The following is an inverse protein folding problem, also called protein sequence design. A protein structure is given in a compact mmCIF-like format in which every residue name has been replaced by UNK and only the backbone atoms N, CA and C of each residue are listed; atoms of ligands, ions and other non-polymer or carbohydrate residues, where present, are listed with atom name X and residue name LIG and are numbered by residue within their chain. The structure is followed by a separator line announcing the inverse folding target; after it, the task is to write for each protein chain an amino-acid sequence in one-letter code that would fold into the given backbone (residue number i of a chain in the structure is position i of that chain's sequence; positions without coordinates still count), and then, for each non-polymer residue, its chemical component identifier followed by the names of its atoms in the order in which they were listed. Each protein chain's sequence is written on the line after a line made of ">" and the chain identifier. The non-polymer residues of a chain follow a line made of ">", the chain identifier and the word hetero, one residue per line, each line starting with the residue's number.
data_IF_647130311148
#
_entry.id   IF_647130311148
#
_cell.length_a   1.000
_cell.length_b   1.000
_cell.length_c   1.000
_cell.angle_alpha   90.00
_cell.angle_beta   90.00
_cell.angle_gamma   90.00
#
_symmetry.space_group_name_H-M   'P 1'
#
loop_
_entity.id
_entity.type
_entity.pdbx_description
1 polymer ?
#
# COMPACT_ATOMS: atom_id res chain seq x y z
N UNK A 1 -2.13 25.80 -11.70
CA UNK A 1 -2.59 26.50 -10.37
C UNK A 1 -1.74 26.31 -9.35
N UNK A 2 -1.14 27.00 -8.62
CA UNK A 2 -0.50 26.82 -7.56
C UNK A 2 -1.89 27.20 -5.91
N UNK A 3 -2.13 25.86 -5.57
CA UNK A 3 -2.79 25.78 -4.08
C UNK A 3 -2.31 26.28 -2.95
N UNK A 4 -3.00 27.24 -1.91
CA UNK A 4 -2.31 27.37 -0.83
C UNK A 4 -3.23 27.35 -0.38
N UNK A 5 -2.92 26.80 0.92
CA UNK A 5 -3.57 26.31 2.71
C UNK A 5 -3.52 27.48 3.48
N UNK A 6 -4.01 27.69 4.43
CA UNK A 6 -4.26 28.51 5.70
C UNK A 6 -4.05 27.76 6.99
N UNK A 7 -2.78 27.91 7.57
CA UNK A 7 -2.13 27.40 8.74
C UNK A 7 -1.96 28.36 10.17
N UNK A 8 -2.71 28.17 11.59
CA UNK A 8 -2.28 28.68 12.20
C UNK A 8 -1.25 28.08 12.91
N UNK A 9 0.08 28.46 13.01
CA UNK A 9 1.54 28.49 13.58
C UNK A 9 1.54 29.49 15.08
N UNK A 10 1.92 29.06 16.28
CA UNK A 10 1.66 29.69 17.63
C UNK A 10 0.59 31.04 17.28
N UNK A 11 -0.69 30.84 17.40
CA UNK A 11 -1.42 31.38 17.65
C UNK A 11 -1.90 32.34 16.04
N UNK A 12 -0.96 32.34 14.86
CA UNK A 12 -1.05 33.33 14.45
C UNK A 12 -1.55 32.47 12.64
N UNK A 13 -2.65 33.40 12.24
CA UNK A 13 -2.87 32.56 10.84
C UNK A 13 -1.52 32.90 9.90
N UNK A 14 -1.14 31.64 8.98
CA UNK A 14 -0.21 32.38 7.93
C UNK A 14 -0.94 31.27 6.68
N UNK A 15 -0.68 32.27 5.56
CA UNK A 15 -1.25 31.30 4.26
C UNK A 15 0.32 31.06 3.74
N UNK A 16 0.77 29.60 3.06
CA UNK A 16 1.49 29.03 2.77
C UNK A 16 1.18 28.28 1.77
N UNK A 17 2.22 28.29 0.73
CA UNK A 17 1.88 27.65 -0.64
C UNK A 17 2.01 26.12 -0.74
N UNK A 18 1.23 24.90 -1.14
CA UNK A 18 1.24 24.00 -0.83
C UNK A 18 2.40 23.21 -1.58
N UNK A 19 3.32 23.06 -1.48
CA UNK A 19 4.23 22.39 -2.26
C UNK A 19 3.61 20.65 -2.56
N UNK A 20 3.14 20.73 -3.75
CA UNK A 20 3.14 19.44 -4.11
C UNK A 20 4.26 18.63 -4.22
N UNK A 21 4.93 18.01 -3.81
CA UNK A 21 5.76 17.15 -4.11
C UNK A 21 6.52 16.30 -3.44
N UNK A 22 6.40 16.49 -1.73
CA UNK A 22 6.48 15.90 -0.64
C UNK A 22 6.03 14.69 -0.22
N UNK A 23 6.09 13.54 -0.90
CA UNK A 23 5.65 12.20 -0.38
C UNK A 23 6.29 12.08 0.87
N UNK A 24 5.47 12.17 1.98
CA UNK A 24 6.16 10.77 3.15
C UNK A 24 6.28 9.94 2.94
N UNK A 25 6.91 9.32 2.25
CA UNK A 25 7.14 7.62 2.20
C UNK A 25 7.53 7.32 3.57
N UNK A 26 6.03 6.77 4.50
CA UNK A 26 6.56 6.11 5.82
C UNK A 26 6.50 4.67 5.29
N UNK A 27 7.84 3.95 5.64
CA UNK A 27 7.86 2.48 5.53
C UNK A 27 7.42 1.78 6.74
N UNK A 28 6.60 0.83 6.24
CA UNK A 28 5.79 -0.18 6.99
C UNK A 28 7.26 -0.33 8.29
N UNK A 29 6.82 -0.86 9.51
CA UNK A 29 8.03 -1.55 10.10
C UNK A 29 7.82 -3.00 9.77
N UNK A 30 8.49 -4.02 10.09
CA UNK A 30 8.79 -5.38 10.31
C UNK A 30 7.85 -6.07 10.98
N UNK A 31 7.84 -5.02 12.13
CA UNK A 31 6.36 -5.55 13.28
C UNK A 31 4.67 -4.92 12.40
N UNK A 32 4.95 -4.09 11.79
CA UNK A 32 3.51 -3.91 11.13
C UNK A 32 3.43 -4.67 10.04
N UNK A 33 4.49 -5.04 9.02
CA UNK A 33 4.19 -6.40 8.27
C UNK A 33 3.80 -7.78 8.47
N UNK A 34 4.38 -8.15 10.33
CA UNK A 34 4.31 -9.20 11.28
C UNK A 34 3.11 -9.29 11.64
N UNK A 35 2.36 -7.64 12.04
CA UNK A 35 1.13 -7.80 12.47
C UNK A 35 0.11 -8.51 11.58
N UNK A 36 0.15 -7.65 10.59
CA UNK A 36 -0.92 -7.85 9.34
C UNK A 36 -0.76 -8.90 8.87
N UNK A 37 0.36 -9.80 9.22
CA UNK A 37 0.15 -11.88 8.76
C UNK A 37 -0.14 -12.84 9.56
N UNK A 38 -0.71 -12.30 11.01
CA UNK A 38 -0.34 -12.99 11.80
C UNK A 38 -1.51 -13.77 12.12
N UNK A 39 -2.58 -13.78 10.88
CA UNK A 39 -3.89 -15.10 11.14
C UNK A 39 -3.91 -15.76 9.76
N UNK A 40 -4.41 -16.73 9.89
CA UNK A 40 -3.74 -18.33 9.37
C UNK A 40 -4.41 -18.00 7.97
N UNK A 41 -3.16 -18.51 6.70
CA UNK A 41 -3.70 -18.95 5.76
C UNK A 41 -4.80 -19.00 4.67
N UNK A 42 -5.29 -17.43 4.45
CA UNK A 42 -6.49 -17.89 3.49
C UNK A 42 -6.27 -17.45 2.21
N UNK A 43 -5.84 -18.75 1.23
CA UNK A 43 -5.87 -18.77 -0.14
C UNK A 43 -5.36 -17.52 -1.07
N UNK A 44 -4.44 -17.33 -1.22
CA UNK A 44 -3.42 -16.23 -2.19
C UNK A 44 -4.21 -16.53 -3.42
N UNK A 45 -4.88 -17.56 -3.88
CA UNK A 45 -5.73 -17.43 -5.64
C UNK A 45 -6.08 -16.72 -6.03
N UNK A 46 -7.10 -15.36 -4.63
CA UNK A 46 -8.28 -14.82 -5.22
C UNK A 46 -7.65 -13.20 -5.42
N UNK A 47 -5.81 -13.12 -5.44
CA UNK A 47 -5.75 -12.02 -6.41
C UNK A 47 -5.12 -12.10 -7.66
N UNK A 48 -5.17 -13.80 -7.82
CA UNK A 48 -4.73 -13.85 -9.04
C UNK A 48 -5.82 -13.70 -10.38
N UNK A 49 -6.79 -14.27 -9.49
CA UNK A 49 -8.05 -14.11 -10.08
C UNK A 49 -8.98 -12.35 -10.49
N UNK A 50 -8.06 -11.63 -9.53
CA UNK A 50 -8.55 -10.36 -10.37
C UNK A 50 -7.41 -9.90 -11.09
N UNK A 51 -6.08 -10.75 -11.63
CA UNK A 51 -5.49 -10.56 -13.05
C UNK A 51 -3.83 -10.03 -11.71
N UNK A 52 -4.02 -10.28 -10.60
CA UNK A 52 -2.53 -9.90 -9.55
C UNK A 52 -1.65 -11.28 -10.19
N UNK A 53 -0.28 -10.25 -10.60
CA UNK A 53 0.49 -11.52 -11.03
C UNK A 53 2.03 -10.66 -10.14
N UNK A 54 3.01 -11.57 -9.46
CA UNK A 54 4.14 -10.57 -9.02
C UNK A 54 5.22 -10.04 -9.79
N UNK A 55 5.25 -10.93 -11.42
CA UNK A 55 6.36 -10.46 -12.18
C UNK A 55 5.61 -9.23 -13.05
N UNK A 56 4.10 -9.35 -13.15
CA UNK A 56 3.83 -7.96 -13.87
C UNK A 56 4.08 -6.71 -13.96
N UNK A 57 4.17 -6.12 -14.83
CA UNK A 57 4.28 -4.50 -14.54
C UNK A 57 3.46 -3.56 -13.65
N UNK A 58 4.95 -2.46 -13.02
CA UNK A 58 3.44 -1.78 -11.99
C UNK A 58 2.55 -0.99 -12.05
N UNK A 59 2.15 -1.28 -12.90
CA UNK A 59 0.78 -0.95 -13.55
C UNK A 59 -0.03 -1.69 -13.42
N UNK A 60 0.15 -2.47 -14.23
CA UNK A 60 -0.86 -3.82 -14.05
C UNK A 60 -1.34 -4.34 -12.47
N UNK A 61 0.06 -4.72 -11.70
CA UNK A 61 -0.28 -4.80 -10.50
C UNK A 61 -0.92 -4.24 -9.79
N UNK A 62 -1.12 -2.81 -9.85
CA UNK A 62 -1.60 -1.26 -8.93
C UNK A 62 -3.16 -1.61 -9.96
N UNK A 63 -3.30 -1.87 -10.84
CA UNK A 63 -4.59 -1.98 -11.14
C UNK A 63 -5.81 -3.27 -10.88
N UNK A 64 -5.07 -4.19 -10.50
CA UNK A 64 -5.36 -5.62 -10.49
C UNK A 64 -5.74 -5.48 -8.94
N UNK A 65 -4.85 -4.79 -8.08
CA UNK A 65 -4.41 -4.56 -6.33
C UNK A 65 -5.77 -3.44 -6.50
N UNK A 66 -5.99 -2.28 -7.05
CA UNK A 66 -7.31 -1.66 -7.02
C UNK A 66 -8.31 -2.24 -7.00
N UNK A 67 -8.59 -3.04 -8.05
CA UNK A 67 -9.87 -4.02 -8.62
C UNK A 67 -9.86 -4.91 -6.84
N UNK A 68 -8.79 -5.45 -6.36
CA UNK A 68 -9.23 -6.04 -5.04
C UNK A 68 -9.12 -5.15 -3.84
N UNK A 69 -8.78 -3.64 -3.55
CA UNK A 69 -9.20 -3.49 -2.56
C UNK A 69 -10.86 -3.17 -3.00
N UNK A 70 -11.50 -2.98 -4.18
CA UNK A 70 -12.95 -2.68 -4.28
C UNK A 70 -13.98 -3.55 -3.92
N UNK A 71 -13.02 -5.09 -3.89
CA UNK A 71 -13.63 -6.06 -3.90
C UNK A 71 -13.80 -7.05 -2.42
N UNK A 72 -12.50 -6.46 -1.71
CA UNK A 72 -12.49 -7.30 -0.62
C UNK A 72 -11.89 -6.01 0.22
N UNK A 73 -12.22 -4.99 0.29
CA UNK A 73 -11.75 -3.87 1.29
C UNK A 73 -9.53 -4.04 1.48
N UNK A 74 -9.53 -2.67 1.81
CA UNK A 74 -7.95 -2.01 1.88
C UNK A 74 -7.50 -3.59 2.98
N UNK A 75 -8.22 -3.76 4.32
CA UNK A 75 -7.53 -4.78 5.12
C UNK A 75 -7.40 -6.05 4.76
N UNK A 76 -8.31 -6.65 3.84
CA UNK A 76 -7.95 -8.28 3.42
C UNK A 76 -7.08 -8.21 2.19
N UNK A 77 -7.75 -7.29 1.18
CA UNK A 77 -5.97 -6.99 0.13
C UNK A 77 -4.76 -7.10 1.13
N UNK A 78 -4.84 -6.30 2.28
CA UNK A 78 -3.29 -6.09 2.47
C UNK A 78 -2.89 -7.95 3.24
N UNK A 79 -4.11 -8.13 3.97
CA UNK A 79 -3.72 -10.09 4.03
C UNK A 79 -3.49 -10.60 3.25
N UNK A 80 -3.94 -10.55 2.68
CA UNK A 80 -4.15 -11.11 1.04
C UNK A 80 -2.79 -10.88 0.51
N UNK A 81 -1.85 -10.31 0.30
CA UNK A 81 -0.40 -9.73 0.40
C UNK A 81 0.69 -10.29 1.30
N UNK A 82 0.06 -10.21 2.30
CA UNK A 82 1.20 -10.53 3.77
C UNK A 82 1.42 -12.20 3.57
N UNK A 83 0.07 -12.66 2.95
CA UNK A 83 -0.11 -14.03 2.66
C UNK A 83 1.00 -14.59 1.58
N UNK A 84 1.00 -13.73 0.68
CA UNK A 84 1.95 -13.80 -0.05
C UNK A 84 3.44 -13.90 -0.12
N UNK A 85 3.47 -12.96 0.39
CA UNK A 85 5.44 -12.43 1.46
C UNK A 85 5.09 -13.76 2.31
N UNK A 86 4.65 -14.32 3.05
CA UNK A 86 5.08 -15.97 3.87
C UNK A 86 5.29 -16.82 2.85
N UNK A 87 4.12 -17.27 1.71
CA UNK A 87 4.37 -18.45 0.90
C UNK A 87 5.84 -17.88 0.16
N UNK A 88 6.20 -16.51 -0.27
CA UNK A 88 7.99 -17.17 -1.15
C UNK A 88 8.98 -16.70 0.20
N UNK A 89 8.49 -17.04 1.15
CA UNK A 89 9.90 -17.00 2.43
C UNK A 89 10.78 -17.57 1.76
N UNK A 90 11.58 -18.07 0.78
CA UNK A 90 12.97 -18.87 0.41
C UNK A 90 13.05 -17.89 -1.21
N UNK A 91 12.16 -16.57 -1.56
CA UNK A 91 12.55 -16.11 -2.41
C UNK A 91 12.29 -14.61 -2.10
N UNK A 92 14.01 -14.24 -1.96
CA UNK A 92 13.84 -12.96 -1.61
C UNK A 92 13.48 -11.73 -2.39
N UNK A 93 13.87 -11.72 -3.82
CA UNK A 93 13.68 -11.26 -4.28
C UNK A 93 12.03 -11.08 -4.96
N UNK A 94 11.02 -12.24 -4.58
CA UNK A 94 9.52 -11.79 -4.86
C UNK A 94 8.89 -11.07 -3.54
N UNK A 95 9.84 -11.23 -2.16
CA UNK A 95 9.01 -11.02 -0.85
C UNK A 95 9.19 -9.25 -1.34
N UNK A 96 10.73 -8.88 -2.12
CA UNK A 96 10.33 -7.52 -2.05
C UNK A 96 9.66 -6.38 -2.76
N UNK A 97 9.23 -7.25 -4.45
CA UNK A 97 8.05 -6.95 -4.85
C UNK A 97 6.97 -6.73 -4.27
N UNK A 98 6.62 -7.93 -3.64
CA UNK A 98 5.50 -7.74 -2.51
C UNK A 98 5.32 -6.79 -1.65
N UNK A 99 6.58 -6.52 -0.95
CA UNK A 99 6.70 -5.34 0.36
C UNK A 99 6.05 -4.01 -0.64
N UNK A 100 6.65 -3.98 -2.28
CA UNK A 100 6.12 -3.12 -2.52
C UNK A 100 4.61 -2.85 -2.83
N UNK A 101 3.83 -3.70 -3.32
CA UNK A 101 2.62 -3.89 -3.37
C UNK A 101 1.75 -3.82 -2.28
N UNK A 102 2.58 -4.34 -0.87
CA UNK A 102 1.61 -3.78 0.78
C UNK A 102 2.03 -2.20 0.63
N UNK A 103 3.20 -1.30 0.28
CA UNK A 103 3.28 -0.26 0.32
C UNK A 103 2.01 0.52 -0.37
N UNK A 104 1.86 -0.17 -1.19
CA UNK A 104 0.82 0.76 -2.77
C UNK A 104 -0.52 0.56 -1.62
N UNK A 105 -0.83 -0.91 -1.86
CA UNK A 105 -2.35 -1.31 -0.89
C UNK A 105 -2.24 -0.22 0.63
N UNK A 106 -1.18 -0.14 1.24
CA UNK A 106 -1.66 0.13 2.91
C UNK A 106 -1.79 1.76 2.65
N UNK A 107 -1.29 2.45 1.15
CA UNK A 107 -1.42 3.68 1.05
C UNK A 107 -0.66 4.53 2.23
N UNK A 108 0.42 4.92 1.47
CA UNK A 108 1.36 6.39 1.86
C UNK A 108 -0.42 7.08 1.49
N UNK A 109 -1.06 7.61 2.55
CA UNK A 109 -2.23 7.83 2.54
C UNK A 109 -2.68 8.88 1.54
N UNK A 110 -3.83 8.10 0.47
CA UNK A 110 -4.75 9.20 -0.25
C UNK A 110 -6.30 9.00 0.64
N UNK A 111 -5.80 10.41 1.46
CA UNK A 111 -7.07 10.77 2.03
C UNK A 111 -7.40 12.30 0.42
N UNK A 112 -9.01 11.86 0.34
CA UNK A 112 -9.49 12.65 0.17
C UNK A 112 -9.16 13.87 -0.45
#
# INVERSE_FOLDING_TARGET
>A
MTQFRTVRKNGKKRVIPIRSGMHRSRSLSPREIEDLTRVGIRHPGSLTSLGYHIMDPAVKKHAALNRAVGKYGRKETLRKLGELYRLDYNRPALRSKVVEDIRYVSGGARND
#
